data_IF_873287302927
#
_entry.id   IF_873287302927
#
_cell.length_a   1.000
_cell.length_b   1.000
_cell.length_c   1.000
_cell.angle_alpha   90.00
_cell.angle_beta   90.00
_cell.angle_gamma   90.00
#
_symmetry.space_group_name_H-M   'P 1'
#
loop_
_entity.id
_entity.type
_entity.pdbx_description
1 polymer ?
#
# COMPACT_ATOMS: atom_id res chain seq x y z
N UNK A 1 66.12 -37.91 8.92
CA UNK A 1 65.61 -37.07 9.21
C UNK A 1 64.53 -36.38 8.35
N UNK A 2 63.22 -36.41 8.30
CA UNK A 2 62.13 -35.72 8.07
C UNK A 2 61.26 -34.62 8.38
N UNK A 3 61.18 -33.65 7.20
CA UNK A 3 60.71 -32.60 7.83
C UNK A 3 59.62 -32.50 7.87
N UNK A 4 60.37 -30.95 9.45
CA UNK A 4 59.40 -30.65 10.21
C UNK A 4 58.45 -29.20 9.46
N UNK A 5 58.99 -28.81 8.47
CA UNK A 5 58.82 -27.05 8.09
C UNK A 5 56.92 -28.03 7.07
N UNK A 6 56.46 -28.65 6.39
CA UNK A 6 55.23 -28.89 5.98
C UNK A 6 53.63 -28.90 6.52
N UNK A 7 54.16 -29.37 7.92
CA UNK A 7 52.83 -29.13 9.29
C UNK A 7 52.25 -27.65 9.31
N UNK A 8 53.28 -26.64 9.44
CA UNK A 8 52.48 -25.24 9.94
C UNK A 8 52.61 -24.57 8.71
N UNK A 9 52.67 -24.87 7.59
CA UNK A 9 52.04 -24.60 6.29
C UNK A 9 50.11 -24.91 6.12
N UNK A 10 50.26 -26.49 6.35
CA UNK A 10 49.31 -26.65 6.36
C UNK A 10 47.96 -26.30 7.32
N UNK A 11 48.75 -26.35 8.44
CA UNK A 11 47.84 -25.29 9.48
C UNK A 11 47.33 -24.23 9.27
N UNK A 12 48.17 -23.41 8.89
CA UNK A 12 47.84 -22.00 8.29
C UNK A 12 47.11 -21.73 7.41
N UNK A 13 47.06 -22.74 6.24
CA UNK A 13 46.18 -22.71 5.18
C UNK A 13 44.44 -22.80 5.65
N UNK A 14 44.23 -24.28 6.49
CA UNK A 14 43.26 -24.54 7.26
C UNK A 14 42.69 -23.95 7.89
N UNK A 15 43.44 -22.63 8.55
CA UNK A 15 42.88 -22.13 9.40
C UNK A 15 42.39 -20.45 8.53
N UNK A 16 42.73 -20.33 7.82
CA UNK A 16 42.49 -19.15 6.70
C UNK A 16 41.34 -20.27 5.68
N UNK A 17 41.10 -20.73 5.27
CA UNK A 17 39.72 -21.33 4.49
C UNK A 17 38.83 -21.94 5.60
N UNK A 18 39.20 -22.16 6.78
CA UNK A 18 37.82 -22.10 7.92
C UNK A 18 37.44 -20.81 8.43
N UNK A 19 38.24 -19.45 8.69
CA UNK A 19 37.82 -18.43 8.43
C UNK A 19 37.19 -17.89 7.64
N UNK A 20 37.16 -18.39 6.40
CA UNK A 20 36.83 -17.63 5.29
C UNK A 20 35.51 -18.10 5.26
N UNK A 21 34.86 -19.75 5.14
CA UNK A 21 33.80 -20.42 5.61
C UNK A 21 33.01 -19.35 6.68
N UNK A 22 33.20 -19.32 7.43
CA UNK A 22 32.43 -18.91 8.79
C UNK A 22 31.86 -16.81 8.45
N UNK A 23 33.13 -16.73 7.64
CA UNK A 23 32.35 -15.20 7.35
C UNK A 23 31.82 -15.24 6.03
N UNK A 24 31.37 -16.36 5.29
CA UNK A 24 30.17 -15.92 3.87
C UNK A 24 29.19 -17.03 4.68
N UNK A 25 29.23 -17.62 5.67
CA UNK A 25 27.84 -17.99 6.32
C UNK A 25 27.01 -16.85 7.34
N UNK A 26 28.39 -16.36 7.70
CA UNK A 26 27.47 -15.38 8.39
C UNK A 26 27.12 -14.10 7.86
N UNK A 27 27.01 -13.85 6.70
CA UNK A 27 26.74 -12.46 5.57
C UNK A 27 25.65 -13.37 4.87
N UNK A 28 25.24 -14.37 4.87
CA UNK A 28 24.12 -14.92 4.34
C UNK A 28 23.09 -14.91 5.16
N UNK A 29 23.22 -15.01 6.83
CA UNK A 29 22.00 -14.56 7.66
C UNK A 29 21.40 -12.91 7.59
N UNK A 30 21.48 -12.05 7.03
CA UNK A 30 21.36 -11.10 7.39
C UNK A 30 20.00 -10.29 6.57
N UNK A 31 19.81 -11.47 5.30
CA UNK A 31 18.90 -10.81 4.27
C UNK A 31 17.47 -11.43 4.37
N UNK A 32 17.05 -11.80 5.70
CA UNK A 32 15.49 -12.05 5.58
C UNK A 32 14.81 -10.75 5.81
N UNK A 33 14.36 -10.16 4.81
CA UNK A 33 13.58 -9.36 5.02
C UNK A 33 12.75 -9.52 5.69
N UNK A 34 12.22 -9.29 6.87
CA UNK A 34 11.14 -9.42 7.66
C UNK A 34 9.63 -9.10 7.06
N UNK A 35 9.30 -10.90 6.63
CA UNK A 35 7.96 -10.52 5.97
C UNK A 35 6.80 -9.67 6.58
N UNK A 36 6.54 -8.44 6.44
CA UNK A 36 5.80 -7.80 7.14
C UNK A 36 4.12 -8.80 7.30
N UNK A 37 4.54 -9.18 8.79
CA UNK A 37 3.04 -9.97 9.35
C UNK A 37 1.91 -8.94 8.88
N UNK A 38 1.04 -9.37 8.23
CA UNK A 38 -0.21 -8.75 8.32
C UNK A 38 -1.45 -9.26 8.85
N UNK A 39 -2.40 -8.18 10.19
CA UNK A 39 -2.62 -8.89 10.95
C UNK A 39 -3.88 -9.29 10.99
N UNK A 40 -4.83 -10.18 11.15
CA UNK A 40 -6.11 -11.10 11.07
C UNK A 40 -7.37 -10.17 11.42
N UNK A 41 -7.09 -8.95 12.23
CA UNK A 41 -7.99 -8.38 12.57
C UNK A 41 -7.81 -6.86 12.11
N UNK A 42 -9.11 -6.04 11.53
CA UNK A 42 -8.96 -4.70 11.39
C UNK A 42 -8.15 -3.29 12.78
N UNK A 43 -8.47 -4.14 13.24
CA UNK A 43 -7.95 -2.85 15.04
C UNK A 43 -7.07 -3.20 14.73
N UNK A 44 -5.64 -3.93 14.06
CA UNK A 44 -4.73 -4.20 14.24
C UNK A 44 -3.70 -3.90 13.63
N UNK A 45 -4.03 -2.73 12.72
CA UNK A 45 -3.15 -2.77 11.35
C UNK A 45 -2.29 -1.31 12.19
N UNK A 46 -1.14 -1.46 11.45
CA UNK A 46 -0.27 -0.42 11.67
C UNK A 46 -0.05 1.05 10.66
N UNK A 47 -1.11 1.62 10.52
CA UNK A 47 -0.93 2.83 9.26
C UNK A 47 0.64 3.69 9.58
N UNK A 48 1.33 3.84 7.77
CA UNK A 48 1.99 4.38 7.75
C UNK A 48 1.75 6.27 8.54
N UNK A 49 2.22 7.05 9.23
CA UNK A 49 2.90 7.73 9.99
C UNK A 49 2.63 8.99 9.39
N UNK A 50 2.25 10.39 9.72
CA UNK A 50 2.50 11.72 9.02
C UNK A 50 4.17 11.68 9.40
N UNK A 51 4.43 12.22 8.74
CA UNK A 51 6.18 12.60 8.04
C UNK A 51 7.37 11.61 7.50
N UNK A 52 6.63 10.28 7.65
CA UNK A 52 7.32 9.40 6.63
C UNK A 52 6.69 9.63 5.10
N UNK A 53 7.67 8.78 4.18
CA UNK A 53 7.72 8.74 2.79
C UNK A 53 6.72 7.90 2.41
N UNK A 54 6.17 7.79 1.33
CA UNK A 54 5.64 6.34 0.44
C UNK A 54 6.75 5.77 -0.05
N UNK A 55 6.52 4.55 0.30
CA UNK A 55 7.16 3.73 -0.36
C UNK A 55 7.28 3.40 -1.59
N UNK A 56 8.29 2.88 -2.52
CA UNK A 56 8.28 2.26 -4.25
C UNK A 56 7.26 1.29 -3.97
N UNK A 57 6.12 1.81 -4.65
CA UNK A 57 4.85 0.91 -4.80
C UNK A 57 4.58 1.03 -6.46
N UNK A 58 4.72 -0.52 -6.99
CA UNK A 58 3.37 -0.62 -8.45
C UNK A 58 2.52 -0.71 -8.38
N UNK A 59 1.91 -0.30 -9.29
CA UNK A 59 -0.05 -0.34 -9.24
C UNK A 59 -0.23 -1.21 -10.68
N UNK A 60 -1.40 -1.14 -10.68
CA UNK A 60 -1.91 -1.30 -12.35
C UNK A 60 -3.11 -0.37 -12.25
N UNK A 61 -3.20 0.18 -13.85
CA UNK A 61 -4.27 1.34 -14.01
C UNK A 61 -5.60 0.29 -14.77
N UNK A 62 -6.53 1.01 -14.92
CA UNK A 62 -7.93 0.23 -15.51
C UNK A 62 -7.20 -0.76 -16.72
N UNK A 63 -6.63 -0.43 -17.56
CA UNK A 63 -6.04 -0.89 -18.62
C UNK A 63 -4.89 -1.82 -18.38
N UNK A 64 -4.24 -2.43 -17.27
CA UNK A 64 -3.50 -3.17 -17.12
C UNK A 64 -2.29 -3.01 -16.71
N UNK A 65 -2.08 -2.22 -16.98
CA UNK A 65 -0.62 -1.40 -17.18
C UNK A 65 -0.13 -1.17 -16.03
N UNK A 66 1.19 -1.05 -15.65
CA UNK A 66 2.00 -0.93 -14.78
C UNK A 66 2.39 0.50 -14.10
N UNK A 67 1.54 0.98 -13.36
CA UNK A 67 2.65 2.67 -13.02
C UNK A 67 2.89 2.70 -11.46
N UNK A 68 3.80 3.49 -11.33
CA UNK A 68 4.87 3.87 -10.80
C UNK A 68 3.78 4.64 -9.43
N UNK A 69 3.67 4.55 -8.72
CA UNK A 69 2.53 5.56 -7.43
C UNK A 69 3.42 6.49 -7.69
N UNK A 70 5.00 6.36 -7.09
CA UNK A 70 5.96 7.47 -6.93
C UNK A 70 6.40 8.31 -8.01
N UNK A 71 5.70 8.40 -9.17
CA UNK A 71 5.74 8.78 -10.70
C UNK A 71 4.58 10.18 -10.32
N UNK A 72 3.40 9.10 -9.93
CA UNK A 72 2.43 10.22 -9.63
C UNK A 72 2.16 11.10 -8.88
N UNK A 73 3.23 10.91 -7.90
CA UNK A 73 2.97 11.41 -6.56
C UNK A 73 4.23 12.99 -6.56
N UNK A 74 4.90 12.70 -7.76
CA UNK A 74 5.72 13.71 -7.80
C UNK A 74 5.69 14.91 -9.20
N UNK A 75 3.91 14.80 -9.63
CA UNK A 75 4.04 15.48 -10.49
C UNK A 75 2.98 16.40 -9.78
N UNK A 76 2.16 16.31 -8.94
CA UNK A 76 1.30 16.74 -7.91
C UNK A 76 1.29 16.21 -6.74
N UNK A 77 1.08 17.30 -5.60
CA UNK A 77 0.26 16.72 -4.25
C UNK A 77 -0.80 16.12 -4.56
N UNK A 78 -1.21 15.36 -3.57
CA UNK A 78 -1.83 13.72 -4.24
C UNK A 78 -2.92 13.10 -2.86
N UNK A 79 -4.24 13.41 -2.90
CA UNK A 79 -5.12 12.88 -2.52
C UNK A 79 -4.78 11.37 -2.30
N UNK A 80 -4.44 10.45 -1.66
CA UNK A 80 -4.37 9.38 -1.87
C UNK A 80 -5.48 7.97 -1.02
N UNK A 81 -6.47 7.95 -1.49
CA UNK A 81 -7.40 7.40 -0.76
C UNK A 81 -7.37 5.59 -1.23
N UNK A 82 -7.22 4.91 0.16
CA UNK A 82 -7.69 3.55 0.08
C UNK A 82 -9.17 2.90 0.17
N UNK A 83 -9.01 1.99 -0.32
CA UNK A 83 -10.90 1.60 -0.09
C UNK A 83 -10.87 0.03 -0.42
N UNK A 84 -12.18 -0.38 0.61
CA UNK A 84 -12.47 -2.43 -0.15
C UNK A 84 -12.30 -2.48 -1.29
N UNK A 85 -12.80 -2.01 -1.84
CA UNK A 85 -13.58 -2.77 -3.61
C UNK A 85 -14.75 -1.79 -4.27
N UNK A 86 -14.53 -1.95 -5.33
CA UNK A 86 -16.17 -1.54 -6.03
C UNK A 86 -17.17 -2.08 -5.49
N UNK A 87 -17.09 -3.58 -5.04
CA UNK A 87 -18.51 -4.04 -4.42
C UNK A 87 -19.41 -3.94 -3.12
N UNK A 88 -18.28 -2.84 -2.58
CA UNK A 88 -18.91 -2.53 -0.95
C UNK A 88 -19.18 -0.79 -1.08
N UNK A 89 -20.65 -1.07 -0.65
CA UNK A 89 -21.73 0.31 -0.48
C UNK A 89 -21.21 1.23 -0.36
N UNK A 90 -20.48 1.30 1.14
CA UNK A 90 -19.85 2.60 1.51
C UNK A 90 -18.69 3.03 0.65
N UNK A 91 -17.70 2.00 0.12
CA UNK A 91 -16.96 2.89 -0.74
C UNK A 91 -17.62 3.47 -1.79
N UNK A 92 -18.54 3.36 -2.42
CA UNK A 92 -19.29 3.69 -3.67
C UNK A 92 -19.63 5.19 -3.03
N UNK A 93 -20.10 5.01 -2.04
CA UNK A 93 -20.51 6.44 -1.38
C UNK A 93 -20.03 7.84 -1.17
N UNK A 94 -18.66 6.71 -0.68
CA UNK A 94 -17.27 7.60 -0.22
C UNK A 94 -16.99 8.46 -1.63
N UNK A 95 -16.68 7.27 -2.75
CA UNK A 95 -16.13 7.80 -4.02
C UNK A 95 -17.05 8.53 -4.82
N UNK A 96 -18.07 8.56 -4.91
CA UNK A 96 -19.15 9.49 -4.99
C UNK A 96 -18.62 10.73 -4.50
N UNK A 97 -19.07 11.02 -3.34
CA UNK A 97 -18.59 12.32 -2.23
C UNK A 97 -17.51 12.66 -2.69
N UNK A 98 -16.34 12.09 -3.01
CA UNK A 98 -15.39 12.65 -3.41
C UNK A 98 -15.15 13.69 -4.62
N UNK A 99 -16.27 13.23 -5.60
CA UNK A 99 -16.42 13.96 -6.92
C UNK A 99 -16.85 14.98 -6.50
N UNK A 100 -17.20 15.69 -5.57
CA UNK A 100 -17.91 17.10 -5.45
C UNK A 100 -16.22 17.72 -4.59
N UNK A 101 -15.62 17.06 -4.19
CA UNK A 101 -13.90 18.04 -4.01
C UNK A 101 -12.89 17.65 -5.14
N UNK A 102 -13.31 17.18 -6.16
CA UNK A 102 -12.32 16.95 -7.02
C UNK A 102 -11.90 18.27 -7.57
N UNK A 103 -13.21 19.26 -8.33
CA UNK A 103 -12.39 20.29 -8.57
C UNK A 103 -12.04 21.05 -7.91
N UNK A 104 -12.49 21.87 -6.60
CA UNK A 104 -11.49 22.68 -5.77
C UNK A 104 -10.26 22.03 -5.15
N UNK A 105 -9.97 20.39 -5.10
CA UNK A 105 -8.96 19.97 -4.59
C UNK A 105 -7.54 20.42 -5.96
N UNK A 106 -8.15 19.92 -7.55
CA UNK A 106 -7.40 20.45 -8.55
C UNK A 106 -7.37 21.86 -8.75
N UNK A 107 -8.12 22.87 -8.35
CA UNK A 107 -8.18 24.53 -8.04
C UNK A 107 -6.80 24.64 -6.63
N UNK A 108 -6.77 23.58 -5.98
CA UNK A 108 -5.73 24.05 -5.29
C UNK A 108 -4.26 23.15 -5.92
N UNK A 109 -4.32 22.51 -6.58
CA UNK A 109 -3.20 22.19 -7.38
C UNK A 109 -2.92 20.62 -6.99
N UNK A 110 -3.79 19.93 -6.53
CA UNK A 110 -3.79 18.11 -5.45
C UNK A 110 -4.67 17.72 -7.22
N UNK A 111 -4.03 16.16 -6.59
CA UNK A 111 -4.85 15.32 -7.33
C UNK A 111 -5.46 13.93 -6.61
N UNK A 112 -6.87 13.52 -7.22
CA UNK A 112 -7.04 12.46 -6.67
C UNK A 112 -6.37 11.19 -6.68
N UNK A 113 -6.10 10.10 -6.03
CA UNK A 113 -6.07 8.88 -6.69
C UNK A 113 -6.65 7.91 -5.44
N UNK A 114 -7.42 7.02 -5.78
CA UNK A 114 -8.30 5.91 -5.34
C UNK A 114 -7.66 4.63 -5.50
N UNK A 115 -7.63 3.82 -4.64
CA UNK A 115 -6.62 2.85 -4.53
C UNK A 115 -7.43 1.71 -3.72
N UNK A 116 -7.38 0.20 -4.68
CA UNK A 116 -8.13 -0.88 -3.96
C UNK A 116 -7.80 -2.38 -4.64
N UNK A 117 -8.01 -2.97 -4.10
CA UNK A 117 -7.46 -4.41 -4.35
C UNK A 117 -8.38 -5.31 -5.48
N UNK A 118 -9.21 -4.75 -5.91
CA UNK A 118 -9.31 -4.78 -7.06
C UNK A 118 -8.60 -5.05 -8.68
N UNK A 119 -9.19 -5.83 -9.21
CA UNK A 119 -8.27 -6.03 -10.47
C UNK A 119 -8.80 -4.80 -11.24
N UNK A 120 -7.80 -4.88 -12.69
CA UNK A 120 -8.00 -3.37 -13.35
C UNK A 120 -9.52 -3.65 -14.09
N UNK A 121 -9.90 -5.07 -14.44
CA UNK A 121 -11.39 -4.47 -14.82
C UNK A 121 -12.31 -3.90 -14.24
N UNK A 122 -12.28 -4.69 -12.76
CA UNK A 122 -13.54 -4.20 -11.77
C UNK A 122 -13.58 -2.67 -11.71
N UNK A 123 -12.05 -2.22 -11.65
CA UNK A 123 -11.86 -0.63 -11.70
C UNK A 123 -12.45 0.42 -12.45
N UNK A 124 -12.54 -0.75 -13.50
CA UNK A 124 -13.38 0.28 -14.45
C UNK A 124 -14.70 0.63 -14.43
N UNK A 125 -15.52 -0.92 -14.20
CA UNK A 125 -17.10 -1.02 -13.79
C UNK A 125 -16.83 0.22 -12.84
N UNK A 126 -16.10 0.80 -11.21
CA UNK A 126 -16.29 1.11 -10.57
C UNK A 126 -16.32 2.73 -10.46
N UNK A 127 -15.27 3.13 -11.86
CA UNK A 127 -15.29 4.28 -12.46
C UNK A 127 -16.58 4.96 -13.63
N UNK A 128 -16.85 3.92 -14.06
CA UNK A 128 -17.93 3.99 -14.73
C UNK A 128 -19.39 4.35 -14.20
N UNK A 129 -19.63 3.31 -13.44
CA UNK A 129 -20.92 3.15 -12.33
C UNK A 129 -20.71 4.34 -11.34
N UNK A 130 -19.53 4.81 -10.98
CA UNK A 130 -19.82 6.13 -10.05
C UNK A 130 -19.27 7.16 -10.66
N UNK A 131 -19.32 7.66 -12.36
CA UNK A 131 -19.01 8.72 -12.90
C UNK A 131 -17.72 9.35 -12.49
N UNK A 132 -16.29 8.54 -12.11
CA UNK A 132 -14.95 9.22 -11.40
C UNK A 132 -14.53 9.83 -12.37
N UNK A 133 -14.29 11.10 -12.14
CA UNK A 133 -13.13 11.88 -12.94
C UNK A 133 -11.37 11.79 -12.93
N UNK A 134 -11.36 11.29 -11.49
CA UNK A 134 -9.84 11.18 -10.96
C UNK A 134 -9.72 9.79 -10.95
N UNK A 135 -8.29 9.38 -10.79
CA UNK A 135 -7.53 7.90 -11.32
C UNK A 135 -7.59 6.99 -10.29
N UNK A 136 -8.08 6.08 -10.61
CA UNK A 136 -8.40 4.22 -10.05
C UNK A 136 -7.23 4.06 -10.37
N UNK A 137 -6.46 2.70 -9.22
CA UNK A 137 -5.24 2.02 -9.19
C UNK A 137 -5.49 0.80 -8.70
N UNK A 138 -5.52 -0.20 -9.00
CA UNK A 138 -5.47 -0.99 -8.75
C UNK A 138 -4.17 -1.74 -7.92
N UNK A 139 -4.52 -2.40 -6.61
CA UNK A 139 -3.22 -3.18 -5.49
C UNK A 139 -3.72 -4.91 -5.72
N UNK A 140 -4.09 -4.97 -6.53
CA UNK A 140 -4.79 -6.50 -6.92
C UNK A 140 -4.03 -7.79 -6.32
N UNK A 141 -2.32 -7.21 -6.08
CA UNK A 141 -1.27 -8.02 -5.88
C UNK A 141 -1.11 -7.45 -3.84
N UNK A 142 -1.29 -6.39 -3.27
CA UNK A 142 -1.67 -6.16 -1.98
C UNK A 142 -0.88 -5.34 -1.51
N UNK A 143 0.56 -4.99 -2.43
CA UNK A 143 1.44 -4.81 -2.35
C UNK A 143 1.86 -3.44 -1.47
N UNK A 144 0.53 -2.46 -1.75
CA UNK A 144 0.45 -0.71 -1.48
C UNK A 144 -0.35 -0.98 -0.15
N UNK A 145 -1.13 -1.74 0.38
CA UNK A 145 -1.75 -2.17 1.62
C UNK A 145 -0.89 -2.69 2.51
N UNK A 146 -0.42 -3.44 1.99
CA UNK A 146 0.83 -4.11 3.00
C UNK A 146 1.56 -2.99 3.41
N UNK A 147 2.89 -2.49 2.49
CA UNK A 147 3.49 -1.51 2.72
C UNK A 147 3.67 -0.06 3.36
N UNK A 148 2.06 0.04 3.08
CA UNK A 148 1.60 1.07 4.02
C UNK A 148 0.84 0.96 5.84
N UNK A 149 1.02 -0.72 5.84
CA UNK A 149 0.26 -0.98 6.97
C UNK A 149 -1.41 -0.80 7.15
N UNK A 150 -1.68 -0.74 6.19
CA UNK A 150 -3.48 -0.67 5.83
C UNK A 150 -3.88 -1.76 6.22
N UNK A 151 -3.08 -3.10 5.39
CA UNK A 151 -4.06 -4.54 5.13
C UNK A 151 -4.32 -5.13 6.31
N UNK A 152 -5.32 -5.99 6.53
CA UNK A 152 -5.33 -6.91 7.20
C UNK A 152 -5.97 -8.28 6.54
N UNK A 153 -6.02 -9.32 7.35
CA UNK A 153 -6.60 -10.59 6.48
C UNK A 153 -7.65 -10.79 6.91
N UNK A 154 -8.61 -11.20 5.99
CA UNK A 154 -10.36 -11.62 5.93
C UNK A 154 -10.96 -12.71 6.40
N UNK A 155 -10.83 -13.31 7.65
CA UNK A 155 -11.06 -14.25 8.13
C UNK A 155 -11.89 -15.46 7.32
N UNK A 156 -12.01 -16.68 7.30
CA UNK A 156 -12.90 -17.26 6.67
C UNK A 156 -14.70 -17.69 7.02
N UNK A 157 -15.03 -17.39 8.36
CA UNK A 157 -16.47 -16.84 8.97
C UNK A 157 -16.62 -15.73 8.02
N UNK A 158 -15.65 -14.40 7.50
CA UNK A 158 -16.24 -13.36 7.07
C UNK A 158 -16.48 -13.65 5.73
N UNK A 159 -15.55 -14.26 5.06
CA UNK A 159 -15.42 -14.82 3.36
C UNK A 159 -16.60 -15.39 3.43
N UNK A 160 -17.02 -16.27 4.04
CA UNK A 160 -18.44 -16.77 3.80
C UNK A 160 -19.63 -16.10 3.59
N UNK A 161 -19.68 -15.41 4.89
CA UNK A 161 -20.73 -14.40 5.18
C UNK A 161 -21.11 -13.07 3.69
N UNK A 162 -19.94 -12.58 3.35
CA UNK A 162 -19.53 -11.64 2.01
C UNK A 162 -20.03 -12.82 0.85
N UNK A 163 -19.53 -13.76 0.72
CA UNK A 163 -20.20 -14.68 -0.29
C UNK A 163 -21.64 -14.84 -0.61
N UNK A 164 -22.33 -15.08 0.28
CA UNK A 164 -23.68 -15.07 0.73
C UNK A 164 -24.09 -13.81 0.00
N UNK A 165 -23.84 -12.35 0.42
CA UNK A 165 -24.12 -11.34 -0.27
C UNK A 165 -23.36 -10.63 -1.32
N UNK A 166 -22.97 -11.65 -1.89
CA UNK A 166 -22.35 -12.04 -3.51
C UNK A 166 -21.22 -10.93 -3.74
N UNK A 167 -20.42 -10.87 -2.10
CA UNK A 167 -18.68 -10.70 -2.59
C UNK A 167 -18.26 -11.68 -2.90
N UNK A 168 -17.18 -11.69 -3.79
CA UNK A 168 -16.05 -12.82 -3.99
C UNK A 168 -14.90 -11.94 -4.09
N UNK A 169 -13.93 -12.20 -3.21
CA UNK A 169 -12.80 -11.37 -3.10
C UNK A 169 -11.93 -11.76 -4.06
N UNK A 170 -11.93 -13.28 -4.36
CA UNK A 170 -10.99 -13.92 -5.18
C UNK A 170 -10.88 -13.47 -6.30
N UNK A 171 -12.45 -13.51 -6.79
CA UNK A 171 -12.95 -12.82 -7.77
C UNK A 171 -12.50 -11.43 -8.36
N UNK A 172 -12.67 -10.90 -7.13
CA UNK A 172 -12.38 -9.43 -7.87
C UNK A 172 -11.29 -8.64 -7.16
N UNK A 173 -10.51 -8.96 -6.58
CA UNK A 173 -8.85 -8.80 -6.90
C UNK A 173 -8.34 -9.99 -8.36
N UNK A 174 -8.74 -11.63 -8.83
CA UNK A 174 -8.01 -12.02 -8.68
C UNK A 174 -6.85 -12.65 -8.33
N UNK A 175 -6.97 -12.64 -7.00
CA UNK A 175 -5.80 -13.44 -5.86
C UNK A 175 -6.77 -14.17 -4.50
N UNK A 176 -5.94 -14.80 -4.34
CA UNK A 176 -6.32 -15.72 -3.01
C UNK A 176 -5.90 -15.35 -1.70
N UNK A 177 -5.06 -14.01 -1.83
CA UNK A 177 -4.74 -13.68 -0.60
C UNK A 177 -5.61 -13.12 0.84
N UNK A 178 -6.43 -13.04 0.42
CA UNK A 178 -8.04 -12.52 0.97
C UNK A 178 -7.64 -11.22 1.93
N UNK A 179 -6.69 -10.50 1.28
CA UNK A 179 -6.32 -9.26 2.15
C UNK A 179 -7.29 -7.79 1.73
N UNK A 180 -7.77 -7.10 3.11
CA UNK A 180 -8.52 -5.60 2.43
C UNK A 180 -7.92 -4.76 3.34
N UNK A 181 -7.51 -3.37 2.50
CA UNK A 181 -7.58 -2.28 3.27
C UNK A 181 -8.57 -1.39 4.21
N UNK A 182 -7.83 -1.24 5.58
CA UNK A 182 -8.84 -0.64 6.10
C UNK A 182 -8.69 0.71 5.26
N UNK A 183 -10.10 1.53 5.38
CA UNK A 183 -10.54 3.04 5.08
C UNK A 183 -9.17 3.87 5.35
N UNK A 184 -8.74 4.36 4.04
CA UNK A 184 -7.83 5.27 4.34
C UNK A 184 -7.84 6.96 3.62
N UNK A 185 -7.67 7.81 4.09
CA UNK A 185 -7.36 9.04 3.07
C UNK A 185 -6.05 9.25 3.69
N UNK A 186 -5.29 9.94 3.10
CA UNK A 186 -3.66 10.78 3.21
C UNK A 186 -3.37 11.79 1.94
N UNK A 187 -2.73 12.63 2.68
CA UNK A 187 -2.25 13.84 2.01
C UNK A 187 -0.73 13.54 1.93
N UNK A 188 -0.21 13.43 0.47
CA UNK A 188 1.08 13.17 0.42
C UNK A 188 1.53 14.51 -0.70
N UNK A 189 2.83 15.32 -0.25
CA UNK A 189 3.26 16.24 -1.34
C UNK A 189 4.23 15.59 -2.24
N UNK A 190 4.40 16.14 -3.34
CA UNK A 190 5.46 16.04 -4.51
C UNK A 190 6.86 15.13 -4.02
N UNK A 191 7.57 15.84 -3.11
CA UNK A 191 8.08 14.81 -2.14
C UNK A 191 7.73 12.98 -1.83
N UNK A 192 6.66 12.89 -1.77
CA UNK A 192 5.93 11.82 -1.23
C UNK A 192 6.21 11.48 -0.36
N UNK A 193 5.97 12.78 1.22
CA UNK A 193 5.93 12.88 2.30
C UNK A 193 4.42 12.86 2.78
N UNK A 194 3.87 12.15 3.58
CA UNK A 194 2.87 12.05 3.93
C UNK A 194 2.44 13.32 4.91
N UNK A 195 1.55 14.02 4.87
CA UNK A 195 1.12 15.35 5.43
C UNK A 195 -0.30 15.25 6.36
N UNK A 196 -0.83 14.45 5.85
CA UNK A 196 -2.35 14.26 6.51
C UNK A 196 -3.12 12.83 6.37
N UNK A 197 -3.60 12.28 7.77
CA UNK A 197 -3.85 10.89 7.63
C UNK A 197 -4.45 10.78 8.35
N UNK A 198 -6.13 10.33 7.84
CA UNK A 198 -7.51 9.54 8.38
C UNK A 198 -7.48 7.92 7.83
N UNK A 199 -7.42 7.38 8.76
CA UNK A 199 -7.43 5.54 8.95
C UNK A 199 -8.26 5.35 9.96
N UNK A 200 -9.39 4.16 9.59
CA UNK A 200 -10.55 4.03 10.04
C UNK A 200 -10.82 2.65 10.13
N UNK A 201 -10.30 1.34 11.00
CA UNK A 201 -10.70 0.48 11.19
C UNK A 201 -12.35 -0.09 10.88
N UNK A 202 -13.26 1.36 11.47
CA UNK A 202 -14.62 0.86 10.87
C UNK A 202 -14.80 1.41 9.41
N UNK A 203 -14.90 0.03 8.68
CA UNK A 203 -15.50 0.36 7.41
C UNK A 203 -16.39 1.54 6.51
N UNK A 204 -17.45 1.49 7.73
CA UNK A 204 -18.58 2.64 7.11
C UNK A 204 -17.96 3.84 7.70
N UNK A 205 -17.34 4.11 8.42
CA UNK A 205 -16.35 5.66 8.40
C UNK A 205 -15.40 6.23 7.34
N UNK A 206 -15.38 7.31 7.52
CA UNK A 206 -14.82 8.09 6.14
C UNK A 206 -14.44 9.42 6.71
N UNK A 207 -13.60 10.16 6.21
CA UNK A 207 -13.01 11.36 6.64
C UNK A 207 -14.71 12.32 6.13
N UNK A 208 -14.66 13.28 6.20
CA UNK A 208 -15.51 14.63 5.66
C UNK A 208 -14.68 15.23 4.80
N UNK A 209 -15.13 15.74 3.78
CA UNK A 209 -14.95 16.57 2.95
C UNK A 209 -13.89 17.77 3.04
N UNK A 210 -15.08 18.08 4.31
CA UNK A 210 -14.62 19.78 4.70
C UNK A 210 -13.22 19.57 5.32
N UNK A 211 -12.93 18.54 6.32
CA UNK A 211 -11.65 18.06 6.82
C UNK A 211 -10.59 17.97 6.14
N UNK A 212 -11.00 17.16 4.50
CA UNK A 212 -9.82 17.06 3.73
C UNK A 212 -9.47 18.46 2.74
N UNK A 213 -10.38 19.21 2.54
CA UNK A 213 -10.20 20.79 1.90
C UNK A 213 -8.95 21.57 3.19
N UNK A 214 -9.68 21.54 4.48
CA UNK A 214 -9.25 22.12 5.33
C UNK A 214 -8.04 21.57 5.40
N UNK A 215 -7.40 20.53 5.60
CA UNK A 215 -6.28 20.28 5.32
C UNK A 215 -5.40 20.42 4.34
N UNK A 216 -5.60 20.20 3.44
CA UNK A 216 -5.35 20.56 2.12
C UNK A 216 -4.49 21.93 1.71
N UNK A 217 -5.50 22.48 2.27
CA UNK A 217 -5.18 24.18 2.42
C UNK A 217 -4.54 24.65 3.42
N UNK A 218 -4.15 23.68 4.69
CA UNK A 218 -3.20 23.65 5.78
C UNK A 218 -1.97 23.55 5.00
N UNK A 219 -1.73 22.22 4.35
CA UNK A 219 -0.03 21.47 3.56
C UNK A 219 0.38 22.90 3.02
N UNK A 220 -0.68 23.91 1.83
CA UNK A 220 -0.12 24.77 1.24
C UNK A 220 0.23 26.14 2.11
N UNK A 221 -0.11 26.53 2.98
CA UNK A 221 0.52 27.39 4.03
C UNK A 221 1.79 26.99 4.44
N UNK A 222 1.84 25.77 4.71
CA UNK A 222 3.02 25.41 5.19
C UNK A 222 4.52 25.25 3.96
N UNK A 223 3.79 25.35 3.04
CA UNK A 223 4.70 25.55 2.14
C UNK A 223 5.71 27.00 1.83
N UNK A 224 5.25 28.00 2.70
CA UNK A 224 5.83 29.49 2.54
C UNK A 224 6.35 29.78 3.87
#
# INVERSE_FOLDING_TARGET
MLNTVNTKVLLRTAQRFFFSVICVMGLVALAHAKEVEVPTSDDDVRPILIGQKIPKIKLKNPAGEVVKLNSLLKEKPTLLVFYRGGWCPYCNLHLAELRKVEAPLNDLGFQIIAVSPDKPEELQKTGEKNELGYTLLSDSDAEAIKALGLAYKVGTTMRVAMKTFGVNLEKSSGQDHHLLPVPAALLVDTKGMVTFTFVSPNYKVRVDNDVIMAAAKAQLKAKK
#
